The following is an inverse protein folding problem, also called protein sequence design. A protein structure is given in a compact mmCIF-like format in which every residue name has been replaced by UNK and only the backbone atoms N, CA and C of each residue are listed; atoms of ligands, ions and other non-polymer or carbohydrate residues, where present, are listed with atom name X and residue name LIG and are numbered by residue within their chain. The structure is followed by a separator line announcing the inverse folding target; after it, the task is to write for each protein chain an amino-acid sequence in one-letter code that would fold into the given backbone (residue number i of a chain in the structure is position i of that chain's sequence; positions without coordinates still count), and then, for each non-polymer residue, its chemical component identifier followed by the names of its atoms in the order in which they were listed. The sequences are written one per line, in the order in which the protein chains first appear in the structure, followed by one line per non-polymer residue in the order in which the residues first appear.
data_IF_541414012518
#
_entry.id   IF_541414012518
#
_cell.length_a   1.000
_cell.length_b   1.000
_cell.length_c   1.000
_cell.angle_alpha   90.00
_cell.angle_beta   90.00
_cell.angle_gamma   90.00
#
_symmetry.space_group_name_H-M   'P 1'
#
loop_
_entity.id
_entity.type
_entity.pdbx_description
1 polymer ?
#
# COMPACT_ATOMS: atom_id res chain seq x y z
N UNK A 1 -6.11 12.55 -18.49
CA UNK A 1 -5.93 13.97 -18.01
C UNK A 1 -6.80 14.98 -18.55
N UNK A 2 -7.80 15.21 -18.86
CA UNK A 2 -8.60 15.90 -18.59
C UNK A 2 -9.57 15.37 -17.56
N UNK A 3 -10.18 14.07 -17.82
CA UNK A 3 -10.94 13.74 -16.16
C UNK A 3 -10.00 13.91 -14.71
N UNK A 4 -9.01 13.46 -14.71
CA UNK A 4 -8.15 14.24 -14.03
C UNK A 4 -8.39 15.43 -13.16
N UNK A 5 -8.45 16.69 -14.18
CA UNK A 5 -8.03 17.61 -13.68
C UNK A 5 -9.84 18.20 -13.67
N UNK A 6 -10.57 17.36 -14.43
CA UNK A 6 -12.10 17.98 -13.76
C UNK A 6 -12.64 17.76 -13.08
N UNK A 7 -12.50 16.03 -12.70
CA UNK A 7 -13.48 15.28 -11.75
C UNK A 7 -13.01 14.95 -10.61
N UNK A 8 -11.14 14.84 -10.54
CA UNK A 8 -10.78 14.33 -9.19
C UNK A 8 -9.81 15.49 -8.44
N UNK A 9 -10.49 15.62 -7.24
CA UNK A 9 -9.77 17.01 -6.52
C UNK A 9 -8.18 16.81 -5.95
N UNK A 10 -8.31 15.25 -5.89
CA UNK A 10 -6.91 14.82 -5.90
C UNK A 10 -5.92 15.49 -7.08
N UNK A 11 -6.10 15.26 -8.07
CA UNK A 11 -5.70 15.66 -9.57
C UNK A 11 -4.81 14.10 -9.84
N UNK A 12 -5.40 12.80 -8.81
CA UNK A 12 -4.50 12.00 -9.42
C UNK A 12 -5.58 10.64 -9.48
N UNK A 13 -5.26 9.92 -9.71
CA UNK A 13 -6.35 8.22 -9.68
C UNK A 13 -5.82 8.14 -8.27
N UNK A 14 -6.77 7.94 -7.57
CA UNK A 14 -6.51 7.10 -6.25
C UNK A 14 -6.68 4.75 -6.38
N UNK A 15 -5.79 4.41 -5.61
CA UNK A 15 -4.99 3.69 -5.45
C UNK A 15 -4.91 2.74 -3.70
N UNK A 16 -4.67 1.44 -3.36
CA UNK A 16 -4.12 0.84 -2.23
C UNK A 16 -4.04 2.42 -1.61
N UNK A 17 -3.07 3.10 -1.31
CA UNK A 17 -2.27 4.13 0.21
C UNK A 17 -3.80 5.06 0.33
N UNK A 18 -4.63 5.35 -1.03
CA UNK A 18 -5.76 6.10 -0.21
C UNK A 18 -7.15 4.83 0.46
N UNK A 19 -6.78 4.25 0.17
CA UNK A 19 -7.76 3.11 0.64
C UNK A 19 -6.99 2.67 2.33
N UNK A 20 -5.96 2.88 2.46
CA UNK A 20 -4.97 2.73 3.86
C UNK A 20 -5.28 4.30 4.70
N UNK A 21 -5.39 5.18 3.91
CA UNK A 21 -5.57 6.39 4.12
C UNK A 21 -7.05 7.15 5.18
N UNK A 22 -8.33 6.09 4.09
CA UNK A 22 -9.48 6.12 4.28
C UNK A 22 -9.30 5.08 5.99
N UNK A 23 -8.80 4.18 5.70
CA UNK A 23 -8.48 3.21 7.16
C UNK A 23 -8.53 4.15 8.44
N UNK A 24 -7.30 4.85 8.41
CA UNK A 24 -6.56 5.69 9.09
C UNK A 24 -7.63 6.99 9.52
N UNK A 25 -7.56 7.19 8.74
CA UNK A 25 -8.47 8.63 8.81
C UNK A 25 -9.96 8.74 8.12
N UNK A 26 -10.63 9.74 9.15
CA UNK A 26 -11.94 9.47 8.38
C UNK A 26 -12.96 8.62 8.86
N UNK A 27 -12.89 7.77 9.55
CA UNK A 27 -13.68 6.32 9.68
C UNK A 27 -13.93 5.49 8.96
N UNK A 28 -12.79 5.44 8.03
CA UNK A 28 -12.84 4.55 6.76
C UNK A 28 -14.36 4.78 5.63
N UNK A 29 -14.51 6.26 5.64
CA UNK A 29 -15.48 7.02 4.54
C UNK A 29 -14.31 7.15 3.07
N UNK A 30 -15.27 6.26 1.97
CA UNK A 30 -14.61 7.20 0.52
C UNK A 30 -15.98 7.92 0.06
N UNK A 31 -15.33 8.33 -1.10
CA UNK A 31 -16.52 9.19 -2.09
C UNK A 31 -16.84 8.26 -2.90
N UNK A 32 -17.69 7.84 -3.17
CA UNK A 32 -18.68 6.69 -4.24
C UNK A 32 -17.75 7.16 -5.72
N UNK A 33 -18.49 8.96 -6.07
CA UNK A 33 -18.35 9.85 -7.50
C UNK A 33 -16.60 9.63 -7.49
N UNK A 34 -16.01 10.02 -6.64
CA UNK A 34 -14.50 10.04 -6.80
C UNK A 34 -13.87 8.29 -6.95
N UNK A 35 -14.32 7.58 -6.33
CA UNK A 35 -13.77 5.88 -6.61
C UNK A 35 -14.43 5.67 -8.29
N UNK A 36 -15.46 6.01 -9.06
CA UNK A 36 -15.91 5.79 -10.32
C UNK A 36 -15.10 6.30 -10.72
N UNK A 37 -14.95 7.92 -10.74
CA UNK A 37 -14.13 7.94 -11.45
C UNK A 37 -12.51 7.95 -11.73
N UNK A 38 -12.04 7.79 -10.62
CA UNK A 38 -10.56 6.81 -10.16
C UNK A 38 -10.64 5.61 -11.08
N UNK A 39 -11.27 4.38 -10.96
CA UNK A 39 -11.63 3.48 -11.31
C UNK A 39 -11.73 3.27 -13.34
N UNK A 40 -12.42 4.73 -13.28
CA UNK A 40 -12.35 5.17 -15.06
C UNK A 40 -11.30 5.10 -15.98
N UNK A 41 -10.99 6.28 -14.83
CA UNK A 41 -9.19 6.86 -15.29
C UNK A 41 -8.17 5.81 -15.46
N UNK A 42 -8.23 4.43 -14.60
CA UNK A 42 -7.60 3.38 -14.36
C UNK A 42 -7.87 2.41 -15.65
N UNK A 43 -8.72 2.07 -15.84
CA UNK A 43 -9.20 1.61 -16.98
C UNK A 43 -8.87 2.35 -18.35
N UNK A 44 -9.28 3.08 -18.35
CA UNK A 44 -8.87 3.77 -19.69
C UNK A 44 -6.96 4.12 -19.96
N UNK A 45 -6.97 3.77 -18.81
CA UNK A 45 -5.16 4.02 -18.97
C UNK A 45 -4.71 2.98 -19.07
N UNK A 46 -4.94 2.23 -18.70
CA UNK A 46 -4.65 0.18 -18.80
C UNK A 46 -5.11 -0.29 -20.25
N UNK A 47 -6.55 0.47 -21.02
CA UNK A 47 -6.90 0.44 -21.93
C UNK A 47 -6.04 0.63 -23.30
N UNK A 48 -6.13 2.16 -22.93
CA UNK A 48 -4.56 2.33 -23.75
C UNK A 48 -3.03 1.76 -24.02
N UNK A 49 -2.74 0.85 -23.05
CA UNK A 49 -1.50 0.22 -22.93
C UNK A 49 -0.60 0.86 -21.83
N UNK A 50 -1.17 2.15 -21.30
CA UNK A 50 -0.27 2.81 -20.05
C UNK A 50 0.19 1.25 -19.31
N UNK A 51 1.76 1.58 -18.50
CA UNK A 51 2.66 0.00 -18.03
C UNK A 51 2.11 0.36 -16.20
N UNK A 52 1.16 -0.34 -16.14
CA UNK A 52 1.04 -0.22 -14.79
C UNK A 52 0.25 -1.60 -14.31
N UNK A 53 -0.34 -1.98 -13.22
CA UNK A 53 -0.84 -2.68 -12.45
C UNK A 53 -2.68 -2.32 -12.05
N UNK A 54 -3.85 -3.19 -12.42
CA UNK A 54 -5.00 -2.77 -11.99
C UNK A 54 -5.35 -2.99 -10.71
N UNK A 55 -5.06 -3.60 -10.26
CA UNK A 55 -5.33 -4.19 -8.99
C UNK A 55 -4.92 -3.26 -8.05
N UNK A 56 -4.33 -2.50 -7.71
CA UNK A 56 -4.62 -1.14 -7.00
C UNK A 56 -5.02 -0.09 -6.97
N UNK A 57 -6.24 0.45 -8.01
CA UNK A 57 -7.21 0.59 -8.38
C UNK A 57 -8.86 -0.32 -8.51
N UNK A 58 -8.46 -1.29 -8.38
CA UNK A 58 -9.45 -2.65 -8.28
C UNK A 58 -9.97 -2.63 -6.88
N UNK A 59 -8.74 -2.58 -5.97
CA UNK A 59 -8.93 -2.88 -4.54
C UNK A 59 -9.58 -1.34 -3.95
N UNK A 60 -9.23 -0.36 -4.55
CA UNK A 60 -9.88 1.48 -4.72
C UNK A 60 -10.97 1.05 -4.76
N UNK A 61 -11.34 0.72 -5.62
CA UNK A 61 -12.82 0.38 -6.50
C UNK A 61 -13.68 -0.07 -5.43
N UNK A 62 -13.50 -1.62 -5.05
CA UNK A 62 -13.79 -2.33 -4.30
C UNK A 62 -14.40 -1.84 -2.87
N UNK A 63 -13.09 -1.37 -2.18
CA UNK A 63 -12.99 -0.97 -0.68
C UNK A 63 -14.44 1.17 -0.75
N UNK A 64 -14.07 1.67 -1.96
CA UNK A 64 -15.43 1.99 -2.39
C UNK A 64 -16.80 1.96 -2.11
N UNK A 65 -16.92 1.31 -3.41
CA UNK A 65 -18.47 0.40 -3.01
C UNK A 65 -18.58 -0.08 -1.32
N UNK A 66 -17.59 -0.53 -0.92
CA UNK A 66 -17.90 -1.17 0.75
C UNK A 66 -17.95 -0.06 1.48
N UNK A 67 -17.50 0.90 1.29
CA UNK A 67 -17.47 2.37 1.65
C UNK A 67 -18.89 2.83 1.97
N UNK A 68 -19.75 2.73 0.89
CA UNK A 68 -21.16 3.35 0.04
C UNK A 68 -21.87 2.19 1.21
N UNK A 69 -21.75 1.45 1.31
CA UNK A 69 -22.70 0.02 1.97
C UNK A 69 -22.71 0.60 3.48
N UNK A 70 -21.58 0.98 4.24
CA UNK A 70 -21.18 1.12 5.38
C UNK A 70 -22.25 2.89 5.69
N UNK A 71 -21.54 3.65 5.01
CA UNK A 71 -22.16 4.85 5.04
C UNK A 71 -24.21 4.84 4.65
N UNK A 72 -24.56 3.67 4.26
CA UNK A 72 -25.97 3.63 3.89
C UNK A 72 -26.51 3.30 5.19
N UNK A 73 -25.94 2.16 5.64
CA UNK A 73 -26.37 1.14 6.67
C UNK A 73 -26.04 2.39 8.27
N UNK A 74 -25.10 3.63 8.17
CA UNK A 74 -24.53 4.34 9.52
C UNK A 74 -23.96 3.43 10.04
N UNK A 75 -23.24 2.38 9.55
CA UNK A 75 -22.52 1.68 10.37
C UNK A 75 -21.37 2.26 11.35
N UNK A 76 -20.98 1.69 12.52
CA UNK A 76 -19.58 2.26 13.71
C UNK A 76 -18.45 2.61 13.39
N UNK A 77 -17.73 2.98 13.01
CA UNK A 77 -15.95 3.04 12.19
C UNK A 77 -15.10 1.91 12.42
N UNK A 78 -15.63 0.93 13.54
CA UNK A 78 -14.88 -0.41 13.67
C UNK A 78 -15.44 -1.03 12.51
N UNK A 79 -16.80 -1.12 12.18
CA UNK A 79 -17.48 -1.91 11.56
C UNK A 79 -16.88 -1.45 10.04
N UNK A 80 -16.71 0.04 10.06
CA UNK A 80 -16.69 0.43 8.62
C UNK A 80 -15.35 0.19 8.39
N UNK A 81 -14.34 -0.24 8.75
CA UNK A 81 -13.14 -0.60 8.46
C UNK A 81 -12.71 -2.15 8.37
N UNK A 82 -13.95 -3.27 8.80
CA UNK A 82 -14.14 -4.33 8.42
C UNK A 82 -14.53 -4.68 7.50
N UNK A 83 -15.85 -3.41 6.73
CA UNK A 83 -16.56 -3.21 5.66
C UNK A 83 -15.66 -3.09 4.24
N UNK A 84 -14.50 -2.19 4.79
CA UNK A 84 -13.68 -1.58 3.83
C UNK A 84 -12.69 -2.69 3.31
N UNK A 85 -12.13 -3.39 4.49
CA UNK A 85 -11.43 -4.53 4.16
C UNK A 85 -12.01 -5.88 3.61
N UNK A 86 -13.44 -6.01 3.57
CA UNK A 86 -13.98 -6.64 2.84
C UNK A 86 -13.82 -6.36 1.36
N UNK A 87 -14.44 -5.09 0.94
CA UNK A 87 -13.81 -4.64 -0.12
C UNK A 87 -12.94 -4.68 -1.04
N UNK A 88 -12.27 -4.43 -0.23
CA UNK A 88 -10.64 -4.69 -0.53
C UNK A 88 -9.88 -6.36 -1.13
N UNK A 89 -10.95 -7.31 -0.07
CA UNK A 89 -10.60 -8.57 -0.02
C UNK A 89 -11.47 -9.39 -1.17
N UNK A 90 -12.83 -8.90 -2.02
CA UNK A 90 -13.34 -8.91 -2.56
C UNK A 90 -12.70 -8.89 -3.67
N UNK A 91 -12.27 -7.60 -3.94
CA UNK A 91 -11.09 -7.12 -5.39
C UNK A 91 -9.93 -8.10 -5.68
N UNK A 92 -9.03 -7.74 -4.55
CA UNK A 92 -7.94 -9.12 -4.39
C UNK A 92 -8.70 -10.22 -5.28
N UNK A 93 -9.55 -10.73 -4.55
CA UNK A 93 -9.68 -12.22 -5.19
C UNK A 93 -10.17 -12.33 -6.30
N UNK A 94 -10.92 -11.53 -6.88
CA UNK A 94 -11.38 -11.48 -8.17
C UNK A 94 -10.77 -10.67 -8.75
N UNK A 95 -9.38 -9.94 -8.75
CA UNK A 95 -8.67 -9.57 -9.88
C UNK A 95 -7.28 -11.25 -10.22
N UNK A 96 -7.33 -12.11 -9.42
CA UNK A 96 -6.15 -12.90 -9.23
C UNK A 96 -6.65 -14.29 -8.94
N UNK A 97 -8.55 -14.53 -9.09
CA UNK A 97 -9.07 -15.63 -9.01
C UNK A 97 -7.95 -16.76 -7.39
N UNK A 98 -8.06 -15.60 -6.41
CA UNK A 98 -7.22 -16.29 -5.16
C UNK A 98 -8.00 -15.45 -3.84
N UNK A 99 -8.67 -16.27 -3.70
CA UNK A 99 -9.95 -16.24 -2.70
C UNK A 99 -8.61 -15.82 -0.83
N UNK A 100 -7.52 -16.66 -1.10
CA UNK A 100 -7.14 -17.04 0.88
C UNK A 100 -6.08 -15.34 0.53
N UNK A 101 -5.81 -15.38 -0.31
CA UNK A 101 -4.94 -14.27 -0.50
C UNK A 101 -5.14 -13.12 -0.57
N UNK A 102 -6.39 -12.56 -0.89
CA UNK A 102 -7.22 -11.27 -0.91
C UNK A 102 -7.54 -11.36 0.34
N UNK A 103 -7.89 -12.20 1.22
CA UNK A 103 -8.06 -11.95 2.79
C UNK A 103 -6.88 -11.82 3.69
N UNK A 104 -5.54 -12.11 3.00
CA UNK A 104 -4.76 -11.97 3.89
C UNK A 104 -4.22 -10.44 3.27
N UNK A 105 -4.11 -10.04 1.93
CA UNK A 105 -3.75 -8.89 2.13
C UNK A 105 -4.71 -7.87 2.73
N UNK A 106 -5.81 -8.13 2.59
CA UNK A 106 -6.45 -7.08 3.30
C UNK A 106 -6.69 -6.94 4.62
N UNK A 107 -5.62 -8.08 5.61
CA UNK A 107 -5.48 -8.08 6.92
C UNK A 107 -3.99 -7.70 6.78
N UNK A 108 -2.82 -7.29 6.20
CA UNK A 108 -1.39 -7.59 6.12
C UNK A 108 -1.46 -5.88 5.41
N UNK A 109 -2.22 -5.61 4.37
CA UNK A 109 -1.75 -4.07 3.85
C UNK A 109 -3.35 -3.57 4.04
N UNK A 110 -4.24 -3.70 4.30
CA UNK A 110 -5.71 -2.03 4.42
C UNK A 110 -5.47 -2.00 5.93
N UNK A 111 -5.99 -3.11 6.78
CA UNK A 111 -6.30 -3.22 8.50
C UNK A 111 -4.64 -2.71 9.05
N UNK A 112 -4.02 -3.72 8.75
CA UNK A 112 -2.16 -3.89 9.16
C UNK A 112 -2.25 -4.37 10.49
N UNK A 113 -3.71 -4.91 10.95
CA UNK A 113 -3.56 -6.23 12.37
C UNK A 113 -4.58 -7.45 11.79
N UNK A 114 -4.64 -8.48 12.27
CA UNK A 114 -4.76 -9.91 12.09
C UNK A 114 -5.84 -9.74 13.01
N UNK A 115 -6.93 -9.13 13.28
CA UNK A 115 -8.09 -9.34 14.06
C UNK A 115 -9.35 -10.67 13.51
N UNK A 116 -9.42 -11.65 14.23
CA UNK A 116 -10.93 -12.69 14.20
C UNK A 116 -11.94 -12.21 13.43
N UNK A 117 -12.40 -10.99 14.20
CA UNK A 117 -12.90 -10.43 14.14
C UNK A 117 -13.73 -9.21 12.31
N UNK A 118 -12.40 -9.25 12.25
CA UNK A 118 -12.18 -8.70 10.20
C UNK A 118 -12.32 -10.00 9.68
N UNK A 119 -11.51 -11.18 10.15
CA UNK A 119 -11.60 -12.64 9.08
C UNK A 119 -12.41 -13.14 8.58
N UNK A 120 -13.53 -13.48 9.73
CA UNK A 120 -14.29 -14.32 8.49
C UNK A 120 -15.43 -13.34 7.68
N UNK A 121 -15.89 -12.01 8.24
CA UNK A 121 -16.22 -11.05 6.86
C UNK A 121 -15.72 -10.89 5.57
N UNK A 122 -14.00 -10.62 5.51
CA UNK A 122 -13.89 -10.56 4.59
C UNK A 122 -13.59 -11.76 3.80
N UNK A 123 -13.15 -13.11 4.62
CA UNK A 123 -13.18 -14.17 4.22
C UNK A 123 -14.41 -14.58 3.17
N UNK A 124 -16.07 -14.33 4.25
CA UNK A 124 -16.80 -14.47 2.52
C UNK A 124 -17.27 -13.71 1.92
N UNK A 125 -16.41 -12.02 1.96
CA UNK A 125 -16.60 -11.17 0.43
C UNK A 125 -15.51 -12.08 -0.23
N UNK A 126 -14.60 -12.42 -0.08
CA UNK A 126 -13.38 -12.68 -0.88
C UNK A 126 -13.79 -14.13 -1.74
N UNK A 127 -14.64 -14.90 -0.85
CA UNK A 127 -15.33 -16.29 -1.49
C UNK A 127 -16.12 -15.88 -2.03
N UNK A 128 -17.54 -15.00 -1.92
CA UNK A 128 -18.21 -14.68 -2.94
C UNK A 128 -18.07 -14.24 -4.02
N UNK A 129 -16.48 -12.81 -4.10
CA UNK A 129 -16.46 -12.66 -5.41
C UNK A 129 -15.63 -13.31 -6.13
N UNK A 130 -14.66 -14.50 -5.36
CA UNK A 130 -14.55 -15.45 -6.65
C UNK A 130 -15.50 -16.17 -7.39
N UNK A 131 -16.10 -16.84 -6.63
CA UNK A 131 -17.66 -17.97 -6.67
C UNK A 131 -18.04 -16.75 -8.25
N UNK A 132 -18.19 -15.30 -8.33
CA UNK A 132 -18.81 -14.83 -9.39
C UNK A 132 -17.57 -14.96 -9.99
N UNK A 133 -16.68 -14.45 -10.02
CA UNK A 133 -15.50 -14.73 -11.37
C UNK A 133 -15.69 -15.92 -11.64
N UNK A 134 -15.22 -17.39 -11.41
CA UNK A 134 -15.55 -18.13 -11.49
C UNK A 134 -16.30 -18.56 -12.56
N UNK A 135 -17.94 -17.96 -12.03
CA UNK A 135 -18.80 -18.53 -12.80
C UNK A 135 -19.03 -17.50 -14.26
N UNK A 136 -18.41 -16.47 -14.30
CA UNK A 136 -18.51 -15.24 -15.28
C UNK A 136 -17.31 -15.36 -16.46
N UNK A 137 -15.70 -15.38 -16.01
CA UNK A 137 -14.09 -16.29 -16.37
C UNK A 137 -13.66 -17.15 -16.35
N UNK A 138 -14.35 -18.34 -15.75
CA UNK A 138 -13.77 -19.63 -15.46
C UNK A 138 -12.81 -19.67 -14.24
N UNK A 139 -12.64 -20.89 -14.18
CA UNK A 139 -11.86 -21.46 -12.67
C UNK A 139 -10.89 -21.91 -13.22
N UNK A 140 -9.86 -21.17 -13.95
CA UNK A 140 -8.43 -21.56 -14.21
C UNK A 140 -7.20 -20.13 -13.15
N UNK A 141 -6.13 -20.87 -13.12
CA UNK A 141 -5.29 -19.97 -12.37
C UNK A 141 -4.60 -18.69 -13.70
N UNK A 142 -4.29 -17.76 -13.39
CA UNK A 142 -4.04 -16.43 -14.10
C UNK A 142 -3.19 -16.88 -15.26
N UNK A 143 -1.93 -17.63 -14.60
CA UNK A 143 -0.70 -18.54 -15.31
C UNK A 143 -0.57 -19.71 -15.43
N UNK A 144 -0.58 -20.79 -16.47
CA UNK A 144 -0.93 -21.69 -16.70
C UNK A 144 0.24 -22.25 -16.91
N UNK A 145 1.36 -22.91 -15.88
CA UNK A 145 3.00 -23.31 -15.45
C UNK A 145 2.98 -25.11 -15.64
N UNK A 146 3.85 -25.64 -16.19
CA UNK A 146 4.49 -26.72 -15.83
C UNK A 146 4.27 -26.89 -14.43
N UNK A 147 4.19 -28.12 -13.83
CA UNK A 147 4.43 -28.55 -12.27
C UNK A 147 5.84 -28.70 -12.20
N UNK A 148 6.80 -27.59 -11.50
CA UNK A 148 7.73 -27.58 -10.64
C UNK A 148 8.48 -28.12 -9.49
N UNK A 149 9.13 -28.87 -9.78
CA UNK A 149 9.77 -29.55 -7.95
C UNK A 149 10.89 -28.74 -8.05
N UNK A 150 11.74 -28.55 -6.39
CA UNK A 150 12.41 -28.49 -6.09
C UNK A 150 13.47 -29.45 -6.37
N UNK A 151 14.82 -29.64 -6.78
CA UNK A 151 15.56 -30.88 -7.68
C UNK A 151 16.84 -30.68 -6.50
N UNK A 152 16.92 -30.08 -5.86
CA UNK A 152 17.72 -30.19 -4.13
C UNK A 152 17.74 -29.66 -3.65
N UNK A 153 17.55 -29.83 -1.89
CA UNK A 153 17.50 -29.04 -1.03
C UNK A 153 19.05 -28.29 -0.73
N UNK A 154 20.17 -28.56 -1.06
CA UNK A 154 20.82 -27.98 -1.31
C UNK A 154 21.26 -26.51 -2.52
N UNK A 155 19.75 -26.00 -3.06
CA UNK A 155 19.35 -25.07 -3.51
C UNK A 155 19.04 -24.13 -2.68
N UNK A 156 18.86 -24.11 -1.29
CA UNK A 156 18.11 -23.20 -0.66
C UNK A 156 19.80 -22.18 -0.40
N UNK A 157 20.66 -22.16 -0.34
CA UNK A 157 21.56 -21.19 -0.48
C UNK A 157 21.72 -20.41 -1.53
N UNK A 158 20.86 -20.48 -2.74
CA UNK A 158 20.87 -20.10 -3.89
C UNK A 158 19.33 -19.48 -3.62
N UNK A 159 18.56 -20.09 -3.06
CA UNK A 159 17.49 -19.55 -3.09
C UNK A 159 17.44 -18.07 -2.22
N UNK A 160 18.30 -18.44 -1.00
CA UNK A 160 18.79 -17.34 -0.55
C UNK A 160 19.22 -15.88 -1.02
N UNK A 161 20.42 -16.46 -2.09
CA UNK A 161 21.18 -15.37 -2.31
C UNK A 161 20.18 -14.76 -3.67
N UNK A 162 19.05 -15.69 -4.08
CA UNK A 162 17.81 -14.97 -5.04
C UNK A 162 17.22 -13.88 -4.07
N UNK A 163 16.80 -14.42 -3.17
CA UNK A 163 15.89 -13.25 -2.19
C UNK A 163 17.01 -12.06 -2.29
N UNK A 164 18.11 -12.39 -1.89
CA UNK A 164 19.34 -10.93 -1.91
C UNK A 164 18.60 -10.02 -3.11
N UNK A 165 19.25 -10.95 -4.07
CA UNK A 165 18.93 -10.20 -5.37
C UNK A 165 17.85 -9.47 -6.22
N UNK A 166 16.51 -10.16 -5.35
CA UNK A 166 15.32 -9.85 -5.86
C UNK A 166 15.40 -8.17 -4.52
N UNK A 167 15.44 -8.52 -3.51
CA UNK A 167 15.57 -7.56 -2.84
C UNK A 167 16.33 -6.27 -3.31
N UNK A 168 17.47 -6.58 -4.17
CA UNK A 168 18.04 -5.14 -4.60
C UNK A 168 17.14 -4.61 -6.03
N UNK A 169 16.82 -5.84 -6.94
CA UNK A 169 15.90 -5.71 -7.62
C UNK A 169 14.74 -4.87 -7.03
N UNK A 170 14.06 -5.22 -6.37
CA UNK A 170 12.66 -4.22 -5.68
C UNK A 170 13.19 -3.19 -5.39
N UNK A 171 14.06 -2.88 -4.66
CA UNK A 171 14.73 -1.37 -4.17
C UNK A 171 15.20 -0.42 -5.55
N UNK A 172 15.42 -0.88 -6.42
CA UNK A 172 15.88 -0.33 -7.76
C UNK A 172 14.76 0.18 -7.91
N UNK A 173 13.48 -0.71 -8.59
CA UNK A 173 11.92 -0.49 -9.02
C UNK A 173 11.39 0.61 -8.45
N UNK A 174 11.47 1.01 -7.20
CA UNK A 174 11.22 1.52 -5.92
C UNK A 174 11.82 2.86 -6.06
N UNK A 175 12.92 2.79 -6.55
CA UNK A 175 13.81 4.00 -6.24
C UNK A 175 13.29 5.25 -7.42
N UNK A 176 13.54 3.94 -8.91
CA UNK A 176 13.23 4.27 -9.98
C UNK A 176 12.02 5.35 -10.41
N UNK A 177 10.42 4.62 -9.79
CA UNK A 177 9.50 4.67 -9.70
C UNK A 177 9.41 6.27 -9.04
N UNK A 178 9.89 6.69 -7.76
CA UNK A 178 10.37 7.69 -7.13
C UNK A 178 11.32 8.45 -7.40
N UNK A 179 12.25 8.25 -7.92
CA UNK A 179 12.86 9.05 -9.25
C UNK A 179 11.89 9.95 -10.10
N UNK A 180 11.48 9.33 -10.67
CA UNK A 180 10.11 9.58 -11.42
C UNK A 180 9.45 10.80 -10.81
N UNK A 181 8.66 10.21 -10.26
CA UNK A 181 7.28 11.17 -9.30
C UNK A 181 8.42 12.30 -9.23
N UNK A 182 9.57 12.73 -8.50
CA UNK A 182 10.54 13.84 -8.30
C UNK A 182 10.61 14.79 -9.58
N UNK A 183 11.17 13.69 -10.44
CA UNK A 183 11.43 14.54 -11.36
C UNK A 183 10.30 15.26 -12.50
N UNK A 184 8.96 14.80 -12.39
CA UNK A 184 8.14 15.37 -12.82
C UNK A 184 7.33 16.26 -12.16
N UNK A 185 7.87 15.96 -10.82
CA UNK A 185 7.04 17.09 -10.27
C UNK A 185 7.73 19.01 -10.52
N UNK A 186 9.33 18.75 -10.53
CA UNK A 186 9.90 19.79 -10.78
C UNK A 186 9.46 20.34 -12.50
N UNK A 187 9.03 19.80 -12.91
CA UNK A 187 7.92 20.29 -14.17
C UNK A 187 7.13 20.64 -14.33
N UNK A 188 7.03 22.23 -14.74
CA UNK A 188 5.69 23.12 -14.74
C UNK A 188 4.89 22.24 -16.00
N UNK A 189 3.86 21.76 -15.69
CA UNK A 189 2.76 21.71 -16.90
C UNK A 189 1.74 21.44 -16.57
N UNK A 190 0.41 21.94 -17.11
CA UNK A 190 -0.61 21.42 -16.95
C UNK A 190 -1.00 20.06 -16.84
N UNK A 191 -1.93 19.37 -15.88
CA UNK A 191 -2.08 18.22 -15.52
C UNK A 191 -2.67 17.40 -16.60
N UNK A 192 -3.86 17.95 -17.36
CA UNK A 192 -4.45 17.44 -18.54
C UNK A 192 -3.59 16.67 -19.46
N UNK A 193 -2.03 17.42 -20.30
CA UNK A 193 -0.96 17.18 -20.41
C UNK A 193 -0.25 16.67 -20.05
N UNK A 194 -0.08 16.41 -18.64
CA UNK A 194 0.94 15.18 -18.09
C UNK A 194 0.86 14.06 -18.93
N UNK A 195 -0.16 13.23 -19.35
CA UNK A 195 -0.89 12.05 -19.79
C UNK A 195 -0.45 11.41 -21.14
N UNK A 196 -0.29 12.84 -21.57
CA UNK A 196 0.02 13.05 -23.07
C UNK A 196 1.49 12.63 -23.38
N UNK A 197 2.07 13.88 -22.90
CA UNK A 197 3.50 13.12 -22.78
C UNK A 197 4.10 11.82 -22.50
N UNK A 198 3.52 11.55 -21.15
CA UNK A 198 3.92 10.21 -20.73
C UNK A 198 3.43 9.05 -21.90
N UNK A 199 2.53 9.18 -22.34
CA UNK A 199 1.96 8.28 -23.41
C UNK A 199 2.88 8.15 -24.45
N UNK A 200 3.52 9.24 -24.71
CA UNK A 200 4.51 9.61 -25.70
C UNK A 200 5.70 8.93 -25.90
N UNK A 201 6.43 8.91 -24.53
CA UNK A 201 7.53 8.28 -23.95
C UNK A 201 6.84 6.60 -23.92
N UNK A 202 6.20 6.33 -23.06
CA UNK A 202 5.70 5.21 -23.21
C UNK A 202 5.55 4.24 -24.92
N UNK A 203 5.22 5.14 -26.08
CA UNK A 203 4.94 4.69 -26.87
C UNK A 203 6.36 4.43 -27.55
N UNK A 204 7.10 5.35 -27.42
CA UNK A 204 8.37 5.02 -28.13
C UNK A 204 9.04 4.12 -27.39
N UNK A 205 8.95 3.80 -26.02
CA UNK A 205 9.44 2.37 -25.90
C UNK A 205 8.86 0.88 -26.56
N UNK A 206 7.43 1.32 -26.93
CA UNK A 206 6.81 0.32 -26.70
C UNK A 206 6.85 -0.14 -28.25
N UNK A 207 7.65 0.84 -29.32
CA UNK A 207 7.87 0.28 -30.48
C UNK A 207 9.01 -0.57 -30.41
N UNK A 208 9.67 -0.66 -29.34
CA UNK A 208 10.87 -1.71 -29.08
C UNK A 208 10.96 -2.82 -28.90
N UNK A 209 9.62 -2.62 -27.32
CA UNK A 209 9.50 -3.76 -26.72
C UNK A 209 8.10 -3.48 -26.36
N UNK A 210 7.20 -3.82 -27.24
CA UNK A 210 5.78 -4.14 -27.32
C UNK A 210 5.18 -4.78 -25.46
N UNK A 211 6.00 -5.89 -25.02
CA UNK A 211 5.86 -6.22 -24.12
C UNK A 211 5.69 -5.57 -22.90
N UNK A 212 6.03 -4.59 -22.61
CA UNK A 212 6.19 -3.35 -21.45
C UNK A 212 4.51 -3.12 -21.37
N UNK A 213 4.08 -2.74 -22.09
CA UNK A 213 2.23 -2.30 -22.36
C UNK A 213 1.37 -3.03 -21.33
N UNK A 214 0.47 -2.07 -20.77
CA UNK A 214 -0.43 -2.77 -19.62
C UNK A 214 0.03 -3.51 -19.04
N UNK A 215 -0.47 -4.40 -18.28
CA UNK A 215 -0.47 -5.52 -16.80
C UNK A 215 1.06 -6.53 -17.34
N UNK A 216 1.49 -6.68 -18.04
CA UNK A 216 2.30 -7.83 -18.81
C UNK A 216 2.03 -8.92 -18.30
N UNK A 217 1.21 -9.42 -18.25
CA UNK A 217 1.13 -10.77 -17.56
C UNK A 217 1.16 -12.13 -18.72
N UNK A 218 1.36 -11.90 -19.88
CA UNK A 218 1.63 -12.64 -21.15
C UNK A 218 3.37 -12.61 -21.03
N UNK A 219 4.11 -11.69 -20.40
CA UNK A 219 5.31 -11.38 -20.75
C UNK A 219 5.97 -12.47 -19.23
N UNK A 220 5.39 -11.87 -18.53
CA UNK A 220 4.90 -13.15 -16.87
C UNK A 220 4.71 -14.30 -17.46
N UNK A 221 4.05 -14.90 -18.02
CA UNK A 221 3.40 -16.53 -18.47
C UNK A 221 5.05 -17.45 -19.34
N UNK A 222 5.10 -15.99 -19.89
CA UNK A 222 6.25 -16.78 -21.14
C UNK A 222 7.77 -16.76 -19.82
N UNK A 223 8.36 -15.87 -19.00
CA UNK A 223 9.29 -16.09 -18.02
C UNK A 223 9.16 -17.47 -17.37
N UNK A 224 7.52 -17.29 -16.78
CA UNK A 224 7.58 -18.76 -15.82
C UNK A 224 7.35 -19.78 -16.48
N UNK A 225 7.49 -19.52 -18.02
CA UNK A 225 7.06 -21.04 -18.66
C UNK A 225 8.07 -21.31 -19.46
N UNK A 226 9.38 -20.53 -18.91
CA UNK A 226 11.30 -21.01 -19.29
C UNK A 226 10.98 -20.71 -21.04
N UNK A 227 10.30 -19.80 -21.52
CA UNK A 227 10.18 -19.19 -22.54
C UNK A 227 11.50 -17.97 -23.18
N UNK A 228 11.61 -17.99 -22.44
CA UNK A 228 12.87 -16.17 -22.45
C UNK A 228 14.01 -16.57 -22.72
N UNK A 229 15.09 -15.91 -23.24
CA UNK A 229 16.37 -16.15 -23.11
C UNK A 229 16.90 -14.81 -21.96
N UNK A 230 18.26 -15.08 -21.86
CA UNK A 230 18.31 -14.09 -21.13
C UNK A 230 18.49 -12.36 -20.96
N UNK A 231 19.06 -12.47 -22.25
CA UNK A 231 18.96 -11.25 -22.99
C UNK A 231 17.25 -10.53 -22.64
N UNK A 232 16.44 -10.97 -22.92
CA UNK A 232 15.11 -10.75 -23.19
C UNK A 232 14.67 -10.61 -21.65
N UNK A 233 14.71 -11.26 -20.67
CA UNK A 233 14.77 -11.22 -19.26
C UNK A 233 15.20 -9.50 -18.78
N UNK A 234 16.14 -8.92 -18.78
CA UNK A 234 17.24 -8.53 -18.61
C UNK A 234 16.59 -7.07 -19.38
N UNK A 235 16.47 -7.23 -20.76
CA UNK A 235 15.53 -6.21 -21.44
C UNK A 235 13.94 -5.55 -20.66
N UNK A 236 13.30 -6.75 -20.64
CA UNK A 236 12.08 -6.17 -19.93
C UNK A 236 12.41 -6.19 -18.72
N UNK A 237 12.84 -6.83 -17.79
CA UNK A 237 13.00 -5.95 -16.25
C UNK A 237 13.58 -4.92 -16.81
N UNK A 238 14.86 -3.72 -17.29
CA UNK A 238 14.93 -2.57 -17.51
C UNK A 238 13.50 -2.02 -18.06
N UNK A 239 13.36 -2.34 -19.56
CA UNK A 239 11.96 -1.55 -20.05
C UNK A 239 10.88 -1.49 -19.28
N UNK A 240 10.23 -2.26 -18.63
CA UNK A 240 8.99 -2.18 -17.75
C UNK A 240 9.24 -1.41 -16.68
N UNK A 241 10.32 -1.47 -15.49
CA UNK A 241 10.91 -0.38 -14.82
C UNK A 241 10.28 0.72 -15.19
N UNK A 242 10.91 1.19 -16.06
CA UNK A 242 11.10 2.67 -16.64
C UNK A 242 9.90 2.87 -17.34
N UNK A 243 8.98 2.27 -17.90
CA UNK A 243 7.46 2.67 -18.47
C UNK A 243 7.13 2.54 -17.62
N UNK A 244 6.95 1.72 -16.31
CA UNK A 244 5.89 1.54 -15.31
C UNK A 244 6.73 3.27 -14.19
N UNK A 245 7.58 3.53 -14.14
CA UNK A 245 8.23 5.08 -13.54
C UNK A 245 7.47 6.50 -14.37
N UNK A 246 7.71 5.95 -15.64
CA UNK A 246 7.07 7.13 -16.26
C UNK A 246 5.38 6.98 -16.52
N UNK A 247 4.81 5.67 -16.41
CA UNK A 247 3.41 5.74 -16.25
C UNK A 247 3.09 6.35 -15.33
N UNK A 248 3.54 5.75 -13.73
CA UNK A 248 2.90 6.92 -12.77
C UNK A 248 3.19 8.19 -12.53
N UNK A 249 4.84 8.43 -12.76
CA UNK A 249 4.85 9.65 -12.89
C UNK A 249 4.28 11.03 -13.66
N UNK A 250 3.67 10.41 -14.61
CA UNK A 250 2.66 11.40 -16.06
C UNK A 250 1.40 11.03 -15.30
N UNK A 251 1.17 10.66 -14.38
CA UNK A 251 -0.47 10.58 -13.89
C UNK A 251 -1.21 9.87 -14.29
N UNK A 252 -0.64 8.62 -15.19
CA UNK A 252 -1.80 7.56 -15.65
C UNK A 252 -2.46 6.92 -14.64
N UNK A 253 -3.69 6.52 -14.77
CA UNK A 253 -4.18 5.33 -13.36
C UNK A 253 -3.80 4.23 -13.85
N UNK A 254 -3.51 3.16 -12.45
CA UNK A 254 -2.56 2.41 -12.05
C UNK A 254 -2.08 1.94 -10.86
N UNK A 255 -1.56 0.95 -11.10
CA UNK A 255 -1.02 0.46 -9.48
C UNK A 255 0.66 -0.33 -9.60
N UNK A 256 1.23 -0.10 -9.24
CA UNK A 256 2.50 -0.97 -8.77
C UNK A 256 2.82 -2.61 -8.83
N UNK A 257 1.39 -3.17 -8.25
CA UNK A 257 1.18 -4.42 -8.13
C UNK A 257 1.46 -5.46 -9.13
N UNK A 258 0.87 -5.70 -10.43
CA UNK A 258 1.45 -6.48 -11.56
C UNK A 258 2.77 -6.10 -11.80
N UNK A 259 2.97 -4.58 -11.96
CA UNK A 259 4.42 -4.40 -12.38
C UNK A 259 5.57 -4.96 -11.61
N UNK A 260 5.37 -5.24 -10.80
CA UNK A 260 6.22 -5.80 -9.23
C UNK A 260 6.32 -7.34 -9.62
N UNK A 261 5.01 -7.81 -9.50
CA UNK A 261 5.21 -9.32 -10.07
C UNK A 261 5.61 -9.54 -11.35
N UNK A 262 6.05 -8.54 -12.59
CA UNK A 262 6.41 -9.05 -13.93
C UNK A 262 7.95 -8.90 -13.36
N UNK A 263 8.51 -7.57 -12.93
CA UNK A 263 9.74 -7.16 -13.07
C UNK A 263 10.42 -8.56 -12.20
N UNK A 264 9.80 -8.96 -10.90
CA UNK A 264 9.80 -10.05 -9.87
C UNK A 264 10.11 -11.36 -10.88
N UNK A 265 9.55 -11.76 -11.89
CA UNK A 265 9.41 -13.23 -12.73
C UNK A 265 10.74 -12.68 -13.58
N UNK A 266 10.90 -11.43 -14.27
CA UNK A 266 11.88 -11.54 -15.38
C UNK A 266 13.48 -11.54 -14.62
N UNK A 267 13.40 -10.72 -13.13
CA UNK A 267 14.82 -10.76 -12.46
C UNK A 267 14.66 -12.69 -12.06
N UNK A 268 14.08 -13.19 -11.21
CA UNK A 268 14.22 -14.35 -11.22
C UNK A 268 14.45 -15.36 -12.07
N UNK A 269 13.88 -15.27 -13.37
CA UNK A 269 14.19 -16.25 -14.32
C UNK A 269 15.55 -16.19 -15.28
N UNK A 270 15.84 -14.66 -14.72
CA UNK A 270 17.22 -14.43 -15.54
C UNK A 270 18.45 -15.24 -14.41
N UNK A 271 18.11 -15.11 -13.38
CA UNK A 271 18.86 -15.70 -11.94
C UNK A 271 18.85 -16.85 -12.26
N UNK A 272 17.47 -17.98 -12.51
CA UNK A 272 17.61 -19.11 -12.70
C UNK A 272 18.46 -19.35 -13.79
N UNK A 273 18.43 -18.90 -15.31
CA UNK A 273 19.37 -19.18 -16.29
C UNK A 273 20.92 -19.21 -15.71
N UNK A 274 21.40 -17.85 -14.67
CA UNK A 274 22.29 -17.53 -14.57
C UNK A 274 22.70 -19.04 -13.80
N UNK A 275 22.12 -19.51 -12.94
CA UNK A 275 22.18 -20.69 -11.67
C UNK A 275 22.46 -21.78 -12.42
N UNK A 276 21.54 -22.38 -13.14
CA UNK A 276 21.53 -23.36 -13.84
C UNK A 276 22.56 -23.76 -15.16
N UNK A 277 23.29 -22.40 -15.66
CA UNK A 277 24.21 -22.74 -16.02
C UNK A 277 25.80 -22.57 -15.49
N UNK A 278 25.34 -22.45 -14.14
CA UNK A 278 26.74 -22.93 -13.35
C UNK A 278 26.99 -24.13 -12.34
N UNK A 279 25.81 -24.46 -11.56
CA UNK A 279 25.39 -25.62 -11.27
C UNK A 279 24.20 -26.49 -12.25
N UNK A 280 24.48 -27.25 -13.27
CA UNK A 280 23.18 -27.76 -13.99
C UNK A 280 22.93 -29.14 -13.04
N UNK A 281 23.21 -29.66 -12.45
CA UNK A 281 22.92 -30.60 -11.53
C UNK A 281 22.14 -30.92 -10.50
N UNK A 282 22.42 -29.63 -10.20
CA UNK A 282 21.70 -28.55 -8.72
C UNK A 282 20.62 -27.90 -8.91
N UNK A 283 20.57 -27.02 -9.91
CA UNK A 283 19.90 -26.28 -10.02
C UNK A 283 18.67 -26.91 -10.73
N UNK A 284 17.31 -26.35 -10.06
CA UNK A 284 15.74 -26.38 -10.54
C UNK A 284 15.58 -26.01 -11.88
N UNK A 285 14.15 -25.93 -12.41
CA UNK A 285 14.22 -24.93 -13.37
C UNK A 285 13.89 -23.49 -13.31
N UNK A 286 14.33 -22.68 -14.32
CA UNK A 286 14.02 -21.27 -14.25
C UNK A 286 12.93 -21.14 -13.98
N UNK A 287 11.61 -22.08 -14.62
CA UNK A 287 10.01 -21.51 -14.12
C UNK A 287 10.16 -21.18 -12.89
N UNK A 288 10.63 -22.11 -11.88
CA UNK A 288 10.66 -22.34 -10.24
C UNK A 288 11.78 -20.79 -9.78
N UNK A 289 12.69 -20.49 -10.66
CA UNK A 289 13.15 -19.07 -10.15
C UNK A 289 12.76 -18.19 -10.28
N UNK A 290 11.94 -17.66 -11.50
CA UNK A 290 10.74 -16.83 -11.77
C UNK A 290 9.71 -16.94 -11.36
N UNK A 291 9.11 -17.87 -10.52
CA UNK A 291 8.22 -18.09 -9.28
C UNK A 291 8.40 -17.09 -7.87
N UNK A 292 9.83 -17.78 -7.99
CA UNK A 292 10.37 -17.34 -6.48
C UNK A 292 10.75 -15.45 -6.48
N UNK A 293 11.08 -15.51 -7.91
CA UNK A 293 11.32 -13.53 -8.05
C UNK A 293 10.20 -13.16 -7.77
N UNK A 294 9.24 -13.19 -8.65
CA UNK A 294 8.01 -12.88 -8.52
C UNK A 294 7.32 -12.31 -7.22
N UNK A 295 7.22 -13.44 -6.69
CA UNK A 295 6.61 -13.32 -5.11
C UNK A 295 7.62 -12.04 -4.59
N UNK A 296 8.86 -12.63 -4.51
CA UNK A 296 9.91 -12.29 -3.90
C UNK A 296 9.97 -9.97 -3.76
N UNK A 297 10.05 -9.75 -5.26
CA UNK A 297 10.18 -8.75 -5.41
C UNK A 297 8.44 -7.99 -4.97
N UNK A 298 7.57 -8.64 -5.33
CA UNK A 298 6.38 -7.78 -5.17
C UNK A 298 5.92 -7.99 -3.42
N UNK A 299 6.36 -8.65 -2.72
CA UNK A 299 6.38 -8.77 -1.28
C UNK A 299 7.17 -7.67 -0.74
N UNK A 300 7.98 -7.56 -1.43
CA UNK A 300 9.44 -6.15 -0.97
C UNK A 300 8.60 -5.41 -1.19
N UNK A 301 8.34 -5.03 -2.53
CA UNK A 301 7.46 -3.79 -3.00
C UNK A 301 6.08 -3.15 -2.20
N UNK A 302 5.38 -4.08 -1.83
CA UNK A 302 4.10 -4.27 -1.56
C UNK A 302 4.18 -4.52 -0.04
N UNK A 303 5.37 -4.48 0.66
CA UNK A 303 5.19 -4.64 2.22
C UNK A 303 4.22 -5.73 2.82
N UNK A 304 4.14 -6.79 1.62
CA UNK A 304 3.33 -7.62 2.19
C UNK A 304 3.56 -9.09 1.91
N UNK A 305 4.89 -9.66 2.86
CA UNK A 305 4.85 -10.49 2.40
C UNK A 305 4.43 -12.01 2.71
N UNK A 306 3.70 -11.97 3.53
CA UNK A 306 2.57 -13.38 3.75
C UNK A 306 1.58 -13.33 2.26
N UNK A 307 0.87 -12.39 2.21
CA UNK A 307 0.01 -12.26 1.22
C UNK A 307 0.51 -12.61 -0.19
N UNK A 308 1.47 -11.75 -0.12
CA UNK A 308 2.40 -11.85 -1.89
C UNK A 308 2.68 -13.69 -1.69
N UNK A 309 3.04 -14.01 -0.58
CA UNK A 309 3.91 -15.69 -0.77
C UNK A 309 2.44 -16.79 -1.35
N UNK A 310 1.50 -15.88 -0.61
CA UNK A 310 0.06 -16.78 -1.02
C UNK A 310 -1.14 -16.61 -2.63
N UNK A 311 -0.35 -15.16 -2.65
CA UNK A 311 -0.79 -14.81 -4.59
C UNK A 311 0.10 -15.52 -5.55
N UNK A 312 1.37 -15.65 -4.80
CA UNK A 312 2.36 -16.30 -6.01
C UNK A 312 1.69 -18.08 -6.14
N UNK A 313 1.51 -18.51 -4.69
CA UNK A 313 1.15 -20.11 -4.72
C UNK A 313 -0.57 -20.12 -5.57
N UNK A 314 -1.58 -19.04 -4.97
CA UNK A 314 -3.13 -19.42 -6.14
C UNK A 314 -3.33 -18.94 -7.20
N UNK A 315 -2.08 -17.99 -7.64
CA UNK A 315 -1.81 -17.77 -9.32
C UNK A 315 -0.94 -19.09 -9.96
N UNK A 316 -0.23 -20.20 -9.15
CA UNK A 316 0.79 -20.82 -10.00
C UNK A 316 0.19 -22.10 -9.48
N UNK A 317 -0.40 -22.42 -8.20
CA UNK A 317 -1.11 -23.86 -7.98
C UNK A 317 -0.05 -24.82 -7.38
N UNK A 318 1.08 -24.44 -7.35
CA UNK A 318 2.41 -25.46 -6.52
C UNK A 318 2.83 -25.52 -4.95
N UNK A 319 2.50 -25.98 -4.09
CA UNK A 319 2.44 -25.95 -2.61
C UNK A 319 3.88 -26.41 -2.26
N UNK A 320 4.77 -26.95 -3.12
CA UNK A 320 6.00 -27.77 -2.61
C UNK A 320 7.09 -26.76 -2.51
N UNK A 321 6.88 -25.46 -3.89
CA UNK A 321 7.53 -23.92 -3.60
C UNK A 321 7.59 -23.27 -2.44
N UNK A 322 6.52 -23.83 -1.69
CA UNK A 322 6.48 -22.42 -0.66
C UNK A 322 7.43 -22.38 0.13
N UNK A 323 8.05 -22.70 0.89
CA UNK A 323 9.60 -23.10 1.78
C UNK A 323 10.43 -22.47 1.18
N UNK A 324 10.88 -22.34 -0.01
CA UNK A 324 11.62 -21.40 -1.05
C UNK A 324 11.11 -20.10 -1.29
N UNK A 325 9.85 -20.09 -1.15
CA UNK A 325 8.80 -18.92 -1.54
C UNK A 325 9.23 -17.85 -0.30
N UNK A 326 9.21 -18.63 0.61
CA UNK A 326 9.18 -17.82 2.26
C UNK A 326 10.34 -17.22 2.21
N UNK A 327 11.20 -18.08 2.16
CA UNK A 327 13.12 -17.81 2.39
C UNK A 327 13.16 -16.60 1.49
N UNK A 328 13.23 -17.02 0.34
CA UNK A 328 13.27 -15.30 -0.95
C UNK A 328 12.21 -14.17 -0.69
N UNK A 329 10.96 -14.41 -0.20
CA UNK A 329 10.62 -13.04 0.15
C UNK A 329 10.97 -12.78 1.59
N UNK A 330 11.18 -13.13 2.44
CA UNK A 330 11.58 -12.93 3.34
C UNK A 330 12.99 -12.05 3.64
N UNK A 331 13.88 -12.56 2.60
CA UNK A 331 14.80 -11.87 2.83
C UNK A 331 15.04 -10.69 1.70
N UNK A 332 14.07 -10.75 0.66
CA UNK A 332 14.09 -9.35 -0.01
C UNK A 332 13.03 -8.25 0.76
N UNK A 333 12.36 -8.78 1.73
CA UNK A 333 11.55 -7.86 2.22
C UNK A 333 12.34 -7.30 3.35
N UNK A 334 12.99 -8.10 4.37
CA UNK A 334 13.89 -7.75 5.51
C UNK A 334 15.04 -6.19 4.44
N UNK A 335 15.50 -6.65 3.18
CA UNK A 335 16.44 -5.64 2.65
C UNK A 335 15.74 -4.69 2.33
N UNK A 336 14.62 -4.41 1.56
CA UNK A 336 13.99 -3.31 1.61
C UNK A 336 13.34 -2.68 2.57
N UNK A 337 13.18 -2.88 3.75
CA UNK A 337 13.03 -2.46 4.94
C UNK A 337 14.19 -1.71 6.05
N UNK A 338 15.80 -2.94 5.30
CA UNK A 338 16.63 -2.22 5.87
C UNK A 338 16.77 -0.90 5.33
N UNK A 339 16.55 -0.60 3.96
CA UNK A 339 17.32 0.52 3.10
C UNK A 339 15.96 1.33 3.00
N UNK A 340 14.92 1.19 2.31
CA UNK A 340 13.60 1.91 2.99
C UNK A 340 12.92 2.25 3.68
N UNK A 341 12.67 1.60 5.01
CA UNK A 341 12.00 1.48 6.02
C UNK A 341 10.49 1.49 6.33
N UNK A 342 10.28 1.82 4.74
CA UNK A 342 9.17 1.66 4.21
C UNK A 342 8.28 1.11 3.10
N UNK A 343 7.26 0.60 2.72
CA UNK A 343 6.74 -0.05 1.92
C UNK A 343 6.60 1.42 0.49
N UNK A 344 6.28 1.04 -0.67
CA UNK A 344 5.46 1.86 -1.48
C UNK A 344 4.31 2.51 -0.95
N UNK A 345 3.19 1.79 -0.47
CA UNK A 345 2.24 2.59 -0.26
C UNK A 345 2.98 3.40 1.06
N UNK A 346 3.37 3.37 2.27
CA UNK A 346 3.91 4.14 3.03
C UNK A 346 4.46 5.00 2.77
N UNK A 347 5.64 4.74 1.63
CA UNK A 347 6.24 5.96 1.35
C UNK A 347 5.16 7.25 0.31
N UNK A 348 4.43 6.50 -0.37
CA UNK A 348 3.02 7.43 -0.76
C UNK A 348 2.26 8.22 -0.10
N UNK A 349 1.85 7.81 1.68
CA UNK A 349 1.65 8.07 2.51
C UNK A 349 2.23 9.54 3.30
N UNK A 350 3.62 9.30 3.49
CA UNK A 350 4.37 9.71 3.77
C UNK A 350 4.87 10.96 3.28
N UNK A 351 4.69 11.33 1.63
CA UNK A 351 4.87 12.11 0.87
C UNK A 351 3.47 13.15 1.39
N UNK A 352 1.99 12.35 2.02
CA UNK A 352 1.03 13.46 2.57
C UNK A 352 1.01 13.61 3.66
N UNK A 353 2.34 13.55 4.85
CA UNK A 353 2.48 13.76 5.90
C UNK A 353 2.23 12.87 6.97
N UNK A 354 1.74 11.54 6.46
CA UNK A 354 0.98 10.77 6.96
C UNK A 354 2.00 9.37 7.21
N UNK A 355 2.22 9.10 8.89
CA UNK A 355 3.24 7.92 9.03
C UNK A 355 2.70 7.06 10.19
N UNK A 356 1.93 6.21 9.65
CA UNK A 356 1.84 5.09 10.01
C UNK A 356 2.37 3.80 11.18
N UNK A 357 3.57 3.90 10.28
CA UNK A 357 4.49 2.80 11.18
C UNK A 357 5.33 3.39 12.12
N UNK A 358 4.89 4.62 12.58
CA UNK A 358 5.63 5.49 13.52
C UNK A 358 5.04 4.29 15.28
N UNK A 359 4.33 3.51 15.20
CA UNK A 359 3.27 2.88 15.96
C UNK A 359 2.30 3.75 16.89
N UNK A 360 0.93 3.22 16.94
CA UNK A 360 0.11 4.25 17.99
C UNK A 360 -0.03 4.79 18.69
N UNK A 361 1.75 4.84 19.30
CA UNK A 361 1.76 5.79 20.56
C UNK A 361 2.03 7.27 19.75
N UNK A 362 2.95 7.07 18.51
CA UNK A 362 3.13 8.87 17.98
C UNK A 362 2.01 9.16 16.84
N UNK A 363 1.06 8.09 16.16
CA UNK A 363 -0.31 8.39 15.99
C UNK A 363 -0.99 8.90 16.80
N UNK A 364 -1.60 8.28 17.89
CA UNK A 364 -2.22 8.92 18.87
C UNK A 364 -2.04 10.48 19.55
N UNK A 365 -0.75 10.40 19.91
CA UNK A 365 0.21 11.47 20.46
C UNK A 365 -0.40 12.80 19.69
N UNK A 366 -0.37 12.63 17.63
CA UNK A 366 -0.53 13.49 17.11
C UNK A 366 -1.82 13.65 16.44
N UNK A 367 -2.57 12.97 16.69
CA UNK A 367 -4.13 13.03 16.53
C UNK A 367 -5.01 13.94 16.84
N UNK A 368 -5.11 13.76 18.65
CA UNK A 368 -5.47 14.35 19.46
C UNK A 368 -5.25 15.43 19.76
N UNK A 369 -5.96 16.47 19.74
CA UNK A 369 -6.22 17.95 19.94
C UNK A 369 -6.70 18.43 21.70
N UNK A 370 -5.59 19.00 21.86
CA UNK A 370 -6.18 19.97 23.44
C UNK A 370 -7.57 20.15 23.61
N UNK A 371 -8.64 20.82 22.63
CA UNK A 371 -9.25 20.58 22.71
C UNK A 371 -10.33 19.52 23.29
N UNK A 372 -10.26 18.39 22.96
CA UNK A 372 -10.60 17.20 23.52
C UNK A 372 -10.56 16.45 25.18
N UNK A 373 -9.57 17.26 25.88
CA UNK A 373 -9.81 17.19 27.09
C UNK A 373 -9.19 18.11 27.63
N UNK A 374 -9.39 19.84 27.11
CA UNK A 374 -9.41 20.58 27.90
C UNK A 374 -10.36 21.08 29.09
N UNK A 375 -10.46 21.26 30.10
CA UNK A 375 -11.52 22.25 30.96
C UNK A 375 -11.87 23.13 30.14
N UNK A 376 -13.17 23.44 30.43
CA UNK A 376 -13.02 24.84 29.80
C UNK A 376 -13.41 25.78 31.38
N UNK A 377 -13.34 26.97 31.57
CA UNK A 377 -13.45 28.26 32.55
C UNK A 377 -14.90 27.53 33.13
N UNK A 378 -14.64 27.47 34.39
CA UNK A 378 -16.35 27.76 35.04
C UNK A 378 -17.23 29.01 35.21
N UNK A 379 -18.07 29.19 35.24
CA UNK A 379 -18.94 30.18 34.91
C UNK A 379 -18.13 31.64 35.71
N UNK A 380 -17.68 31.48 36.89
CA UNK A 380 -17.02 32.30 37.96
C UNK A 380 -15.95 32.82 37.20
N UNK A 381 -15.13 32.10 36.11
CA UNK A 381 -14.02 32.35 36.15
C UNK A 381 -14.67 33.18 34.52
N UNK A 382 -15.16 32.50 34.04
CA UNK A 382 -15.91 33.67 32.84
C UNK A 382 -16.10 34.46 33.21
N UNK A 383 -17.13 35.54 34.43
CA UNK A 383 -17.14 36.49 34.74
C UNK A 383 -16.26 37.26 35.87
N UNK A 384 -15.09 36.58 35.68
CA UNK A 384 -13.36 37.27 36.59
C UNK A 384 -12.55 36.50 35.46
N UNK A 385 -12.26 37.12 34.13
CA UNK A 385 -11.10 35.88 33.77
C UNK A 385 -9.65 35.78 33.90
N UNK A 386 -8.49 35.08 34.19
CA UNK A 386 -7.25 35.13 35.69
C UNK A 386 -6.80 35.89 34.03
N UNK A 387 -5.90 36.69 34.56
CA UNK A 387 -5.10 36.89 33.50
C UNK A 387 -3.67 36.04 33.03
N UNK A 388 -3.20 35.97 32.17
CA UNK A 388 -1.86 35.39 31.44
C UNK A 388 -0.94 35.66 32.41
N UNK A 389 -0.54 35.00 32.54
CA UNK A 389 0.79 34.82 33.56
C UNK A 389 2.16 34.30 31.89
N UNK A 390 2.70 35.60 31.73
CA UNK A 390 3.86 35.50 30.69
C UNK A 390 4.85 34.22 30.92
N UNK A 391 5.67 33.81 31.81
CA UNK A 391 6.57 32.87 32.59
C UNK A 391 5.91 31.22 32.25
N UNK A 392 4.39 31.24 31.69
CA UNK A 392 4.27 30.02 31.69
C UNK A 392 3.94 29.86 30.51
N UNK A 393 4.00 28.32 29.80
CA UNK A 393 3.55 27.95 28.86
C UNK A 393 2.47 28.07 28.57
N UNK A 394 1.86 28.86 27.41
CA UNK A 394 0.49 28.50 26.46
C UNK A 394 0.19 27.38 25.55
N UNK A 395 -0.71 26.99 25.81
CA UNK A 395 -1.57 26.19 24.52
C UNK A 395 -2.83 26.53 23.92
N UNK A 396 -3.25 25.97 22.51
CA UNK A 396 -4.13 26.29 21.51
C UNK A 396 -4.91 25.23 21.36
N UNK A 397 -6.80 25.21 21.48
CA UNK A 397 -7.50 24.32 21.06
C UNK A 397 -6.69 22.97 20.18
N UNK A 398 -6.01 23.83 19.06
CA UNK A 398 -5.58 23.02 17.86
C UNK A 398 -4.47 22.46 18.27
N UNK A 399 -3.34 22.69 19.48
CA UNK A 399 -2.38 22.05 19.41
C UNK A 399 -2.48 20.38 19.54
N UNK A 400 -1.13 19.84 19.19
CA UNK A 400 -1.56 18.07 19.44
C UNK A 400 -0.91 17.67 20.93
N UNK A 401 -1.23 16.76 20.98
CA UNK A 401 -1.79 16.22 22.82
C UNK A 401 -0.06 15.81 22.45
N UNK A 402 0.69 16.18 21.56
CA UNK A 402 2.37 15.84 22.05
C UNK A 402 2.91 16.71 22.22
N UNK A 403 2.35 18.03 22.13
CA UNK A 403 2.73 19.65 22.28
C UNK A 403 2.26 19.74 24.09
N UNK A 404 1.39 19.38 24.17
CA UNK A 404 0.83 19.53 25.38
C UNK A 404 2.15 18.65 26.52
N UNK A 405 2.15 17.09 26.27
CA UNK A 405 2.79 16.52 26.77
C UNK A 405 4.69 16.80 27.45
N UNK A 406 5.14 17.40 26.43
CA UNK A 406 5.92 17.86 25.98
C UNK A 406 5.96 19.13 26.92
N UNK A 407 4.60 19.64 26.40
CA UNK A 407 5.21 21.36 27.44
C UNK A 407 5.05 20.93 29.16
N UNK A 408 4.37 20.04 29.85
CA UNK A 408 4.14 19.75 30.84
C UNK A 408 5.51 18.66 31.25
N UNK A 409 6.62 17.98 30.40
CA UNK A 409 7.64 17.61 30.72
C UNK A 409 8.99 18.16 30.94
N UNK A 410 8.58 19.52 30.27
CA UNK A 410 9.78 20.57 29.60
C UNK A 410 9.58 21.51 31.36
N UNK A 411 8.77 22.01 31.96
CA UNK A 411 8.10 22.68 33.05
C UNK A 411 8.15 22.41 33.67
N UNK A 412 7.48 20.58 34.42
CA UNK A 412 6.68 19.88 35.70
C UNK A 412 5.52 20.61 36.10
N UNK A 413 4.99 21.23 35.06
CA UNK A 413 3.53 21.42 34.93
C UNK A 413 2.58 20.93 35.35
N UNK A 414 1.85 20.76 36.16
CA UNK A 414 0.37 20.47 36.56
C UNK A 414 -0.86 20.70 35.58
N UNK A 415 -0.29 21.78 35.21
CA UNK A 415 -1.57 22.80 34.46
C UNK A 415 -1.14 23.57 33.97
N UNK A 416 -1.84 24.43 32.51
CA UNK A 416 -1.33 24.78 31.50
C UNK A 416 -2.34 25.67 31.04
N UNK A 417 -2.34 26.62 30.56
CA UNK A 417 -3.38 27.66 30.14
C UNK A 417 -3.91 27.82 29.18
N UNK A 418 -5.26 27.29 28.80
CA UNK A 418 -5.40 27.11 27.07
C UNK A 418 -5.95 28.69 26.42
N UNK A 419 -5.88 29.37 25.64
CA UNK A 419 -6.06 30.44 24.99
C UNK A 419 -6.41 30.07 23.62
N UNK A 420 -7.34 31.33 22.94
CA UNK A 420 -8.36 30.94 21.65
C UNK A 420 -7.20 31.35 20.76
N UNK A 421 -7.91 30.20 19.73
CA UNK A 421 -6.92 30.15 18.27
C UNK A 421 -7.18 31.64 17.68
N UNK A 422 -8.16 32.16 17.33
CA UNK A 422 -8.13 33.30 17.52
C UNK A 422 -7.77 34.54 18.17
N UNK A 423 -7.95 34.33 18.91
CA UNK A 423 -7.38 35.44 20.40
C UNK A 423 -6.65 35.09 21.67
N UNK A 424 -5.67 35.18 21.51
CA UNK A 424 -4.19 34.58 22.30
C UNK A 424 -4.41 35.63 23.33
N UNK A 425 -4.98 36.66 23.37
CA UNK A 425 -4.94 37.12 24.99
C UNK A 425 -5.94 36.77 25.80
N UNK A 426 -6.69 35.96 25.07
CA UNK A 426 -8.08 35.65 26.10
C UNK A 426 -7.99 33.66 26.33
N UNK A 427 -8.06 33.96 27.73
CA UNK A 427 -8.13 31.99 28.30
C UNK A 427 -9.49 31.63 27.93
N UNK A 428 -9.33 30.13 27.66
CA UNK A 428 -10.95 29.50 27.18
C UNK A 428 -10.69 28.47 28.52
N UNK A 429 -10.05 27.73 28.74
CA UNK A 429 -9.87 27.11 29.55
C UNK A 429 -8.34 26.38 30.38
N UNK A 430 -8.28 25.20 30.53
CA UNK A 430 -7.34 24.60 31.25
C UNK A 430 -6.76 23.26 30.66
N UNK A 431 -5.65 22.67 30.37
CA UNK A 431 -5.02 21.58 30.31
C UNK A 431 -4.59 21.32 31.07
N UNK A 432 -4.90 19.83 31.81
CA UNK A 432 -3.96 19.43 33.12
C UNK A 432 -3.42 18.10 32.20
N UNK A 433 -2.18 18.18 33.25
CA UNK A 433 -1.09 16.54 32.84
C UNK A 433 -1.72 15.46 33.15
N UNK A 434 -2.75 15.18 34.07
CA UNK A 434 -3.35 14.21 34.48
C UNK A 434 -4.23 13.83 33.27
N UNK A 435 -5.74 14.96 32.67
CA UNK A 435 -6.11 14.34 31.75
C UNK A 435 -5.40 14.62 30.52
N UNK A 436 -4.12 15.07 29.98
CA UNK A 436 -3.67 14.53 28.71
C UNK A 436 -2.82 13.26 28.95
N UNK A 437 -2.80 12.49 30.14
CA UNK A 437 -2.00 11.22 30.30
C UNK A 437 -3.59 10.10 30.62
N UNK A 438 -4.58 10.27 30.56
CA UNK A 438 -5.33 9.29 31.40
C UNK A 438 -6.22 9.71 29.66
N UNK A 439 -6.14 10.77 28.80
CA UNK A 439 -6.60 10.61 27.25
C UNK A 439 -5.55 9.82 26.68
N UNK A 440 -4.20 10.01 26.34
CA UNK A 440 -3.26 9.26 25.94
C UNK A 440 -3.31 7.81 26.37
N UNK A 441 -3.47 7.21 27.92
CA UNK A 441 -3.87 5.85 28.04
C UNK A 441 -5.27 5.37 27.81
N UNK A 442 -6.15 5.86 27.55
CA UNK A 442 -7.68 5.25 26.95
C UNK A 442 -7.77 5.55 25.60
N UNK A 443 -6.57 6.45 24.88
CA UNK A 443 -6.46 5.79 23.40
C UNK A 443 -5.65 5.01 22.56
N UNK A 444 -4.17 4.50 23.62
CA UNK A 444 -3.82 3.50 23.69
C UNK A 444 -4.48 2.35 23.95
N UNK A 445 -5.35 2.14 25.05
CA UNK A 445 -6.37 1.03 25.35
C UNK A 445 -7.55 0.73 24.23
N UNK A 446 -8.10 1.76 23.87
CA UNK A 446 -8.55 1.68 22.68
C UNK A 446 -8.09 1.49 21.28
N UNK A 447 -6.50 1.83 20.77
CA UNK A 447 -5.87 1.11 19.40
C UNK A 447 -5.69 -0.14 19.82
N UNK A 448 -4.84 -0.65 21.36
CA UNK A 448 -4.93 -2.50 21.52
C UNK A 448 -6.18 -2.66 21.43
N UNK A 449 -7.33 -2.46 22.16
CA UNK A 449 -8.33 -3.52 21.72
C UNK A 449 -8.44 -3.52 20.70
N UNK A 450 -8.59 -2.14 19.81
CA UNK A 450 -8.47 -2.54 18.01
C UNK A 450 -7.90 -3.96 17.34
N UNK A 451 -6.87 -3.66 18.11
CA UNK A 451 -5.90 -4.68 17.22
C UNK A 451 -5.83 -6.01 18.01
N UNK A 452 -6.58 -6.29 18.86
CA UNK A 452 -6.81 -7.52 19.77
C UNK A 452 -7.83 -8.44 19.89
N UNK A 453 -8.95 -7.41 18.94
CA UNK A 453 -10.24 -8.18 19.05
C UNK A 453 -10.91 -8.68 18.00
#
# INVERSE_FOLDING_TARGET
GWILHKFLPSGRAEAVADVIEARAIGGAQMSLKTGLWSALVAALSLGFGASAGREGPAVHLGATIASSIGAKFSLPPEKRRVILACGAAAAVSASFNAPIAGVLFAHEVVLGHFAISAFVPTAIAAVGATIITRVHLGDFPAFIIPTYEITSLWEFPAFALLGIVCGLVAIGFQFAVMAADWSARSVTMPLWLRPAVGGLMIGAIAIFVPEVLGVGYEATNRALSHQLALGALFTLLFAKTLATAITLASRFGGGVFSPSLYVGAMAGGAYGLVAGGVFPELASSEGLYAILGMGAVAGAVLGAPISTVLIAFELTGGYEMTIALLLTVSLASVMMQAVHGQSFFHWQLGQRGLFLHAGPHKEVVRRWRVREFMVPLSEEEKANPPEIDPDLPLLTPDDTLESALRSFDTGAYTRISVTSSTDTSKIIGYATQMAALRTYNQALIASHEEEHR
#
